data_IF_562059360390
#
_entry.id   IF_562059360390
#
_cell.length_a   1.000
_cell.length_b   1.000
_cell.length_c   1.000
_cell.angle_alpha   90.00
_cell.angle_beta   90.00
_cell.angle_gamma   90.00
#
_symmetry.space_group_name_H-M   'P 1'
#
loop_
_entity.id
_entity.type
_entity.pdbx_description
1 polymer ?
#
# COMPACT_ATOMS: atom_id res chain seq x y z
N UNK A 1 -3.84 -6.85 13.56
CA UNK A 1 -2.83 -6.50 12.40
C UNK A 1 -4.21 -4.81 11.79
N UNK A 2 -3.24 -4.13 12.50
CA UNK A 2 -4.32 -2.43 12.16
C UNK A 2 -4.28 -2.04 10.55
N UNK A 3 -2.95 -2.74 9.77
CA UNK A 3 -2.74 -2.34 8.80
C UNK A 3 -2.06 -3.03 8.01
N UNK A 4 -1.47 -2.95 6.69
CA UNK A 4 -0.87 -3.93 5.81
C UNK A 4 0.72 -3.95 5.75
N UNK A 5 1.14 -2.59 6.57
CA UNK A 5 2.88 -1.65 6.30
C UNK A 5 3.74 -2.92 6.96
N UNK A 6 3.49 -3.58 8.44
CA UNK A 6 4.60 -4.02 8.82
C UNK A 6 4.77 -5.44 7.82
N UNK A 7 4.47 -6.00 6.55
CA UNK A 7 4.91 -6.58 5.41
C UNK A 7 6.22 -5.52 4.83
N UNK A 8 5.51 -4.17 4.40
CA UNK A 8 6.69 -3.27 3.81
C UNK A 8 7.95 -2.97 4.94
N UNK A 9 7.70 -3.05 5.87
CA UNK A 9 9.26 -3.19 6.91
C UNK A 9 9.66 -3.81 7.08
N UNK A 10 8.92 -5.09 7.01
CA UNK A 10 10.32 -6.59 6.64
C UNK A 10 10.27 -7.17 5.43
N UNK A 11 10.08 -6.29 4.30
CA UNK A 11 10.73 -6.38 2.91
C UNK A 11 11.94 -5.67 2.60
N UNK A 12 11.55 -4.35 3.38
CA UNK A 12 12.86 -3.63 3.55
C UNK A 12 13.87 -3.46 4.30
N UNK A 13 13.62 -4.70 4.75
CA UNK A 13 14.71 -5.25 6.13
C UNK A 13 15.35 -6.66 5.45
N UNK A 14 15.09 -6.78 4.47
CA UNK A 14 14.90 -8.07 3.38
C UNK A 14 16.01 -8.04 2.33
N UNK A 15 15.46 -6.53 1.90
CA UNK A 15 16.05 -6.28 0.62
C UNK A 15 17.98 -6.20 0.44
N UNK A 16 18.17 -6.43 -0.76
CA UNK A 16 19.59 -5.69 -0.65
C UNK A 16 19.93 -4.09 -0.52
N UNK A 17 20.52 -3.47 0.32
CA UNK A 17 20.75 -2.00 0.53
C UNK A 17 20.25 -1.27 -0.57
N UNK A 18 19.83 -0.28 -1.12
CA UNK A 18 19.64 1.16 -2.21
C UNK A 18 19.06 0.13 -2.97
N UNK A 19 18.98 -0.87 -3.01
CA UNK A 19 17.87 -1.84 -3.73
C UNK A 19 16.35 -1.52 -4.15
N UNK A 20 15.90 -1.07 -5.76
CA UNK A 20 14.63 -0.53 -5.99
C UNK A 20 13.73 -1.57 -5.49
N UNK A 21 12.61 -1.24 -4.58
CA UNK A 21 11.82 -2.09 -4.14
C UNK A 21 10.07 -1.67 -4.51
N UNK A 22 9.33 -2.83 -5.25
CA UNK A 22 8.19 -2.10 -5.88
C UNK A 22 7.21 -3.23 -5.11
N UNK A 23 5.77 -2.93 -4.30
CA UNK A 23 5.24 -4.28 -3.69
C UNK A 23 3.85 -3.68 -3.47
N UNK A 24 3.03 -4.87 -3.82
CA UNK A 24 1.41 -4.43 -3.20
C UNK A 24 1.06 -5.15 -2.16
N UNK A 25 0.42 -4.93 -1.17
CA UNK A 25 0.43 -5.90 0.06
C UNK A 25 -1.02 -5.66 0.25
N UNK A 26 -1.83 -6.56 -0.23
CA UNK A 26 -3.37 -6.67 0.06
C UNK A 26 -3.47 -7.37 1.39
N UNK A 27 -4.40 -7.74 2.02
CA UNK A 27 -4.56 -7.74 3.48
C UNK A 27 -5.73 -7.84 4.31
N UNK A 28 -6.27 -8.25 5.33
CA UNK A 28 -7.54 -8.57 6.01
C UNK A 28 -6.69 -7.42 7.38
N UNK A 29 -7.46 -6.18 7.34
CA UNK A 29 -7.01 -5.70 9.23
C UNK A 29 -8.06 -5.04 9.82
N UNK A 30 -7.83 -5.21 11.14
CA UNK A 30 -8.81 -5.19 11.89
C UNK A 30 -8.68 -3.67 12.83
N UNK A 31 -9.71 -3.39 13.18
CA UNK A 31 -10.09 -1.88 13.51
C UNK A 31 -11.07 -2.28 14.83
N UNK A 32 -10.99 -1.18 15.82
CA UNK A 32 -12.21 -1.51 16.84
C UNK A 32 -12.85 -0.20 16.63
N UNK A 33 -13.39 -0.14 15.19
CA UNK A 33 -14.33 0.58 14.91
C UNK A 33 -15.66 0.14 14.76
N UNK A 34 -16.82 0.52 15.31
CA UNK A 34 -18.32 -0.29 14.94
C UNK A 34 -19.40 0.91 14.67
N UNK A 35 -19.82 0.95 13.50
CA UNK A 35 -21.12 1.78 13.09
C UNK A 35 -21.41 1.38 11.92
N UNK A 36 -22.59 2.24 11.45
CA UNK A 36 -23.24 1.84 10.12
C UNK A 36 -22.52 2.05 8.68
N UNK A 37 -21.06 2.29 8.87
CA UNK A 37 -20.05 2.21 7.83
C UNK A 37 -18.53 1.54 8.26
N UNK A 38 -18.70 1.27 9.41
CA UNK A 38 -17.54 1.51 10.03
C UNK A 38 -17.30 -0.45 10.39
N UNK A 39 -16.87 -1.60 9.52
CA UNK A 39 -16.47 -2.82 9.91
C UNK A 39 -15.67 -3.34 10.65
N UNK A 40 -15.09 -3.80 12.04
CA UNK A 40 -14.05 -4.05 12.80
C UNK A 40 -13.14 -4.80 12.02
N UNK A 41 -13.89 -5.24 11.22
CA UNK A 41 -13.01 -6.02 9.82
C UNK A 41 -13.18 -5.79 8.28
N UNK A 42 -12.11 -5.47 7.67
CA UNK A 42 -11.86 -5.16 5.91
C UNK A 42 -10.81 -5.41 5.36
N UNK A 43 -10.79 -5.43 4.24
CA UNK A 43 -9.62 -6.12 3.31
C UNK A 43 -8.97 -4.25 2.84
N UNK A 44 -7.64 -4.10 3.53
CA UNK A 44 -7.14 -3.12 2.75
C UNK A 44 -5.65 -3.64 1.82
N UNK A 45 -5.43 -2.62 1.20
CA UNK A 45 -4.18 -2.52 -0.24
C UNK A 45 -3.39 -1.36 0.13
N UNK A 46 -2.33 -1.83 0.32
CA UNK A 46 -1.43 -0.85 0.24
C UNK A 46 -0.10 -0.77 -0.89
N UNK A 47 0.35 -0.12 -1.22
CA UNK A 47 1.35 0.10 -2.09
C UNK A 47 2.94 0.83 -1.97
N UNK A 48 4.12 0.34 -2.09
CA UNK A 48 5.35 0.86 -1.95
C UNK A 48 5.88 0.39 -2.91
N UNK A 49 6.42 1.65 -3.50
CA UNK A 49 7.47 2.22 -4.81
C UNK A 49 8.55 2.83 -3.92
N UNK A 50 10.00 2.08 -3.81
CA UNK A 50 11.29 2.77 -3.29
C UNK A 50 12.76 2.93 -4.37
N UNK A 51 13.17 4.13 -4.95
CA UNK A 51 13.66 3.52 -6.21
C UNK A 51 14.74 5.28 -6.20
N UNK A 52 15.56 5.06 -6.52
CA UNK A 52 16.74 6.90 -6.72
C UNK A 52 16.14 7.62 -7.19
N UNK A 53 15.47 7.83 -8.46
CA UNK A 53 14.55 8.70 -8.83
C UNK A 53 12.46 8.74 -8.90
N UNK A 54 12.21 7.87 -7.57
CA UNK A 54 10.25 8.32 -7.32
C UNK A 54 10.38 9.61 -6.90
N UNK A 55 9.86 10.65 -7.55
CA UNK A 55 8.76 11.59 -7.18
C UNK A 55 7.35 11.49 -6.88
N UNK A 56 6.63 12.94 -6.18
CA UNK A 56 5.48 13.02 -6.36
C UNK A 56 4.44 12.67 -7.85
N UNK A 57 5.32 13.09 -8.71
CA UNK A 57 4.54 13.02 -10.01
C UNK A 57 4.24 11.47 -10.42
N UNK A 58 5.15 10.62 -9.88
CA UNK A 58 4.84 9.11 -10.02
C UNK A 58 4.09 8.69 -9.16
N UNK A 59 3.77 9.07 -7.78
CA UNK A 59 2.62 8.66 -7.10
C UNK A 59 1.31 9.34 -7.79
N UNK A 60 0.74 10.38 -8.04
CA UNK A 60 -0.27 10.72 -8.53
C UNK A 60 -0.43 10.55 -9.77
N UNK A 61 0.76 9.70 -11.04
CA UNK A 61 0.62 9.44 -12.42
C UNK A 61 -0.05 7.76 -11.75
N UNK A 62 0.41 7.38 -11.11
CA UNK A 62 -0.03 5.27 -10.56
C UNK A 62 -1.10 5.65 -10.25
N UNK A 63 -2.01 6.65 -9.07
CA UNK A 63 -2.79 6.82 -8.26
C UNK A 63 -4.08 7.45 -9.35
N UNK A 64 -3.10 8.11 -10.50
CA UNK A 64 -4.05 8.34 -11.89
C UNK A 64 -4.48 7.00 -12.91
N UNK A 65 -3.70 6.15 -13.20
CA UNK A 65 -3.66 5.41 -13.87
C UNK A 65 -4.41 3.91 -13.65
N UNK A 66 -4.27 4.01 -11.87
CA UNK A 66 -5.05 2.77 -11.14
C UNK A 66 -6.26 3.25 -11.31
N UNK A 67 -6.93 4.58 -10.82
CA UNK A 67 -8.39 4.75 -11.10
C UNK A 67 -8.81 4.99 -12.43
N UNK A 68 -8.03 5.39 -13.78
CA UNK A 68 -8.68 4.99 -15.18
C UNK A 68 -9.17 3.31 -15.62
N UNK A 69 -7.91 2.54 -14.83
CA UNK A 69 -8.22 0.89 -15.16
C UNK A 69 -9.93 0.62 -14.62
N UNK A 70 -9.77 1.52 -13.07
CA UNK A 70 -10.88 1.12 -12.79
C UNK A 70 -12.04 1.03 -12.94
N UNK A 71 -12.55 2.31 -13.29
CA UNK A 71 -13.75 3.36 -13.40
C UNK A 71 -13.25 4.17 -14.97
N UNK A 72 -12.52 4.23 -15.90
CA UNK A 72 -12.67 4.64 -17.11
C UNK A 72 -12.21 5.98 -17.49
#
# INVERSE_FOLDING_TARGET
>A
NTHTSPVQARTMQRHEPNSPIRMIAPGKVYRWDYDATHSPVFHQVEGLIIDEHITFADLKGTLESFLRHMYG
#
